data_IF_855867056586
#
_entry.id   IF_855867056586
#
_cell.length_a   1.000
_cell.length_b   1.000
_cell.length_c   1.000
_cell.angle_alpha   90.00
_cell.angle_beta   90.00
_cell.angle_gamma   90.00
#
_symmetry.space_group_name_H-M   'P 1'
#
loop_
_entity.id
_entity.type
_entity.pdbx_description
1 polymer ?
#
# COMPACT_ATOMS: atom_id res chain seq x y z
N UNK A 1 -22.01 -50.43 15.83
CA UNK A 1 -21.42 -49.28 14.96
C UNK A 1 -21.90 -48.59 14.50
N UNK A 2 -20.90 -47.22 15.54
CA UNK A 2 -21.89 -45.78 15.22
C UNK A 2 -20.81 -45.06 14.89
N UNK A 3 -21.11 -44.22 13.84
CA UNK A 3 -19.94 -43.44 13.06
C UNK A 3 -19.50 -41.89 14.04
N UNK A 4 -18.67 -41.97 14.30
CA UNK A 4 -17.87 -40.62 14.55
C UNK A 4 -17.71 -39.25 13.95
N UNK A 5 -18.70 -38.52 14.98
CA UNK A 5 -19.14 -37.33 14.43
C UNK A 5 -17.79 -36.36 14.02
N UNK A 6 -16.93 -36.09 13.44
CA UNK A 6 -15.82 -35.09 13.51
C UNK A 6 -16.34 -33.69 13.39
N UNK A 7 -16.45 -33.30 13.96
CA UNK A 7 -16.15 -31.62 14.38
C UNK A 7 -15.48 -31.24 13.97
N UNK A 8 -15.61 -30.43 12.58
CA UNK A 8 -14.58 -29.51 12.53
C UNK A 8 -14.15 -28.19 12.84
N UNK A 9 -13.75 -27.65 14.02
CA UNK A 9 -13.78 -26.49 14.23
C UNK A 9 -13.36 -25.38 13.44
N UNK A 10 -14.10 -24.45 12.77
CA UNK A 10 -13.18 -23.41 12.27
C UNK A 10 -13.35 -22.48 13.19
N UNK A 11 -11.82 -22.48 13.38
CA UNK A 11 -10.24 -21.51 13.52
C UNK A 11 -11.17 -20.15 12.74
N UNK A 12 -11.15 -19.38 13.90
CA UNK A 12 -11.95 -18.07 13.96
C UNK A 12 -10.22 -17.17 13.78
N UNK A 13 -10.44 -16.78 12.72
CA UNK A 13 -8.65 -15.82 12.38
C UNK A 13 -9.05 -14.92 13.11
N UNK A 14 -8.25 -14.27 14.97
CA UNK A 14 -8.42 -13.37 15.14
C UNK A 14 -7.98 -12.04 14.46
N UNK A 15 -8.59 -10.75 14.52
CA UNK A 15 -8.00 -9.19 13.77
C UNK A 15 -7.03 -9.24 14.90
N UNK A 16 -6.02 -8.98 13.93
CA UNK A 16 -4.61 -9.06 14.77
C UNK A 16 -4.96 -7.81 15.74
N UNK A 17 -4.70 -7.09 16.93
CA UNK A 17 -4.98 -6.24 17.74
C UNK A 17 -4.42 -4.73 16.89
N UNK A 18 -5.41 -3.55 17.39
CA UNK A 18 -4.66 -2.61 16.80
C UNK A 18 -3.76 -1.72 17.43
N UNK A 19 -3.09 -1.61 17.33
CA UNK A 19 -1.84 -0.68 17.88
C UNK A 19 -2.06 0.44 18.10
N UNK A 20 -1.26 1.26 19.23
CA UNK A 20 -1.88 1.99 19.99
C UNK A 20 -0.35 3.34 19.38
N UNK A 21 -0.86 4.74 19.19
CA UNK A 21 0.01 5.62 18.98
C UNK A 21 -0.03 6.93 19.64
N UNK A 22 0.90 7.77 19.29
CA UNK A 22 0.37 9.06 20.25
C UNK A 22 -0.40 9.72 19.43
N UNK A 23 -0.92 10.91 20.17
CA UNK A 23 -1.20 11.82 19.32
C UNK A 23 -0.98 12.68 17.96
N UNK A 24 0.15 13.18 18.39
CA UNK A 24 1.33 13.77 16.78
C UNK A 24 1.05 12.72 15.63
N UNK A 25 2.00 11.43 16.28
CA UNK A 25 2.19 10.09 15.14
C UNK A 25 0.68 9.88 14.29
N UNK A 26 -0.90 9.88 15.43
CA UNK A 26 -2.04 9.96 14.75
C UNK A 26 -2.04 10.82 13.78
N UNK A 27 -1.98 12.43 14.27
CA UNK A 27 -2.16 13.78 13.48
C UNK A 27 -1.15 13.27 12.18
N UNK A 28 -0.17 13.00 12.63
CA UNK A 28 1.11 12.81 10.47
C UNK A 28 0.00 11.92 9.98
N UNK A 29 -0.06 10.59 10.23
CA UNK A 29 -0.89 9.62 9.53
C UNK A 29 -2.00 10.40 8.62
N UNK A 30 -2.65 10.90 9.92
CA UNK A 30 -4.17 11.58 9.54
C UNK A 30 -3.90 12.71 7.97
N UNK A 31 -3.09 13.45 7.71
CA UNK A 31 -2.47 14.33 6.86
C UNK A 31 -2.16 13.91 5.93
N UNK A 32 -1.18 12.57 6.39
CA UNK A 32 -0.47 11.63 4.90
C UNK A 32 -2.15 10.82 4.66
N UNK A 33 -2.97 10.38 5.30
CA UNK A 33 -4.14 9.69 4.39
C UNK A 33 -5.20 11.11 3.68
N UNK A 34 -5.30 12.35 3.97
CA UNK A 34 -5.84 13.24 3.51
C UNK A 34 -4.95 13.71 2.44
N UNK A 35 -3.60 13.95 2.36
CA UNK A 35 -3.12 14.00 0.53
C UNK A 35 -3.46 12.64 -0.54
N UNK A 36 -3.39 11.10 0.21
CA UNK A 36 -4.17 10.45 -0.78
C UNK A 36 -5.13 10.56 -1.04
N UNK A 37 -6.06 10.67 -0.25
CA UNK A 37 -7.10 10.76 -0.65
C UNK A 37 -7.61 12.12 -1.58
N UNK A 38 -6.89 13.63 -1.84
CA UNK A 38 -6.85 14.54 -2.48
C UNK A 38 -5.96 13.93 -3.81
N UNK A 39 -5.31 12.76 -4.14
CA UNK A 39 -4.34 12.75 -5.32
C UNK A 39 -5.23 11.74 -6.14
N UNK A 40 -4.22 11.54 -7.14
CA UNK A 40 -4.45 10.57 -8.25
C UNK A 40 -3.98 9.42 -7.95
N UNK A 41 -2.24 9.72 -7.92
CA UNK A 41 -1.38 8.84 -7.51
C UNK A 41 -0.58 9.18 -5.85
N UNK A 42 -0.34 7.72 -5.78
CA UNK A 42 -0.34 7.85 -4.59
C UNK A 42 1.48 7.91 -4.04
N UNK A 43 2.05 6.96 -5.44
CA UNK A 43 3.36 7.12 -6.07
C UNK A 43 3.98 8.84 -5.65
N UNK A 44 3.44 9.69 -6.88
CA UNK A 44 3.46 11.53 -6.36
C UNK A 44 3.40 11.74 -4.75
N UNK A 45 2.26 11.21 -4.36
CA UNK A 45 2.23 11.46 -2.97
C UNK A 45 3.14 11.22 -1.85
N UNK A 46 4.00 9.96 -2.07
CA UNK A 46 4.78 9.28 -1.58
C UNK A 46 5.88 10.19 -1.69
N UNK A 47 6.51 10.72 -3.02
CA UNK A 47 7.35 11.34 -3.63
C UNK A 47 7.70 12.68 -2.44
N UNK A 48 6.21 13.48 -2.87
CA UNK A 48 5.92 14.81 -2.23
C UNK A 48 6.34 14.36 -0.36
N UNK A 49 6.15 13.68 0.16
CA UNK A 49 6.15 12.97 1.31
C UNK A 49 7.69 13.01 1.88
N UNK A 50 7.84 11.99 1.22
CA UNK A 50 9.62 12.33 1.26
C UNK A 50 10.61 13.13 0.71
N UNK A 51 10.35 14.03 0.18
CA UNK A 51 10.71 15.39 -0.10
C UNK A 51 10.33 16.31 0.99
N UNK A 52 9.32 16.32 1.57
CA UNK A 52 8.98 17.55 2.54
C UNK A 52 9.71 16.92 3.66
N UNK A 53 9.42 15.90 4.28
CA UNK A 53 9.96 15.62 5.50
C UNK A 53 11.38 15.43 5.46
N UNK A 54 12.02 14.83 4.28
CA UNK A 54 13.66 15.06 4.17
C UNK A 54 14.03 13.59 4.59
N UNK A 55 13.42 12.53 4.10
CA UNK A 55 13.39 11.35 4.16
C UNK A 55 14.70 10.53 3.44
N UNK A 56 14.83 11.06 2.31
CA UNK A 56 16.08 11.16 1.29
C UNK A 56 16.68 12.32 0.25
N UNK A 57 17.98 12.37 -0.22
CA UNK A 57 18.09 13.03 -1.12
C UNK A 57 18.89 12.48 -1.51
N UNK A 58 18.45 12.20 -3.28
CA UNK A 58 17.49 13.25 -3.90
C UNK A 58 15.91 12.45 -3.47
N UNK A 59 15.07 12.46 -3.23
CA UNK A 59 13.74 12.04 -2.55
C UNK A 59 12.97 11.64 -3.97
N UNK A 60 13.73 10.19 -4.17
CA UNK A 60 13.21 9.52 -5.23
C UNK A 60 12.45 8.28 -5.10
N UNK A 61 11.48 7.90 -5.36
CA UNK A 61 10.53 6.95 -5.08
C UNK A 61 10.94 4.89 -5.94
N UNK A 62 11.38 4.14 -5.46
CA UNK A 62 11.64 3.10 -6.19
C UNK A 62 10.03 2.48 -5.94
N UNK A 63 10.22 1.28 -6.91
CA UNK A 63 9.73 0.62 -7.08
C UNK A 63 9.83 -0.89 -6.92
N UNK A 64 10.53 -1.35 -5.59
CA UNK A 64 10.84 -2.81 -5.46
C UNK A 64 10.36 -3.95 -5.42
N UNK A 65 10.80 -4.65 -6.79
CA UNK A 65 9.60 -5.56 -6.53
C UNK A 65 10.21 -6.91 -5.74
N UNK A 66 8.67 -7.60 -5.10
CA UNK A 66 9.09 -8.66 -4.28
C UNK A 66 9.31 -9.88 -4.76
N UNK A 67 9.64 -10.84 -5.20
CA UNK A 67 10.12 -12.61 -5.79
C UNK A 67 9.09 -13.24 -4.80
N UNK A 68 7.93 -13.08 -4.50
CA UNK A 68 6.76 -14.05 -3.56
C UNK A 68 5.96 -14.15 -4.42
N UNK A 69 5.37 -15.22 -4.22
CA UNK A 69 4.02 -16.08 -4.47
C UNK A 69 3.02 -15.37 -5.18
N UNK A 70 2.87 -15.46 -6.63
CA UNK A 70 1.50 -14.76 -7.35
C UNK A 70 0.08 -14.64 -6.14
N UNK A 71 -0.21 -13.57 -6.63
CA UNK A 71 -1.53 -13.61 -5.62
C UNK A 71 -2.60 -13.73 -7.03
N UNK A 72 -3.34 -14.67 -7.51
CA UNK A 72 -4.11 -14.59 -8.72
C UNK A 72 -5.71 -13.77 -7.69
N UNK A 73 -5.75 -13.03 -9.33
CA UNK A 73 -7.17 -12.00 -8.65
C UNK A 73 -8.56 -13.11 -8.37
N UNK A 74 -9.06 -12.74 -7.40
CA UNK A 74 -10.13 -13.22 -6.89
C UNK A 74 -11.08 -12.68 -7.91
N UNK A 75 -12.75 -13.05 -7.82
CA UNK A 75 -13.65 -12.77 -8.00
C UNK A 75 -14.00 -11.74 -7.92
N UNK A 76 -13.71 -11.15 -6.93
CA UNK A 76 -14.01 -9.92 -6.21
C UNK A 76 -13.42 -8.64 -7.17
N UNK A 77 -11.81 -9.06 -7.18
CA UNK A 77 -10.68 -8.06 -8.05
C UNK A 77 -11.15 -8.32 -9.43
N UNK A 78 -11.48 -9.45 -9.84
CA UNK A 78 -12.22 -9.56 -11.71
C UNK A 78 -13.20 -8.67 -11.34
N UNK A 79 -13.80 -8.83 -11.11
CA UNK A 79 -15.46 -8.08 -11.41
C UNK A 79 -15.19 -6.52 -11.09
N UNK A 80 -14.79 -6.21 -10.11
CA UNK A 80 -13.88 -4.63 -9.71
C UNK A 80 -13.20 -3.79 -10.74
N UNK A 81 -12.75 -4.95 -11.52
CA UNK A 81 -12.11 -4.18 -12.63
C UNK A 81 -12.79 -4.45 -13.72
N UNK A 82 -13.76 -5.33 -14.00
CA UNK A 82 -14.77 -5.30 -15.07
C UNK A 82 -14.12 -6.23 -16.10
N UNK A 83 -13.08 -7.08 -15.53
CA UNK A 83 -12.23 -7.91 -16.49
C UNK A 83 -12.93 -9.14 -16.90
N UNK A 84 -13.49 -9.72 -18.07
CA UNK A 84 -14.39 -10.64 -18.76
C UNK A 84 -13.53 -12.28 -18.03
N UNK A 85 -14.32 -13.06 -18.18
CA UNK A 85 -13.83 -14.66 -18.13
C UNK A 85 -12.93 -14.96 -19.02
N UNK A 86 -11.46 -15.27 -18.70
CA UNK A 86 -10.49 -15.47 -19.25
C UNK A 86 -9.70 -14.28 -19.58
N UNK A 87 -10.35 -13.13 -19.06
CA UNK A 87 -9.14 -11.94 -19.88
C UNK A 87 -8.26 -11.67 -18.43
N UNK A 88 -7.06 -11.96 -19.18
CA UNK A 88 -5.44 -11.98 -19.02
C UNK A 88 -5.29 -10.54 -17.46
N UNK A 89 -5.06 -11.03 -16.40
CA UNK A 89 -4.96 -10.02 -15.50
C UNK A 89 -3.25 -10.22 -14.86
N UNK A 90 -2.68 -9.35 -15.00
CA UNK A 90 -1.49 -9.09 -13.79
C UNK A 90 -1.18 -9.08 -12.63
N UNK A 91 -0.60 -9.43 -11.83
CA UNK A 91 -0.07 -8.86 -10.56
C UNK A 91 1.22 -8.72 -10.34
N UNK A 92 1.41 -7.88 -9.53
CA UNK A 92 2.65 -7.09 -9.31
C UNK A 92 2.63 -6.72 -7.69
N UNK A 93 3.64 -7.23 -6.66
CA UNK A 93 4.01 -6.92 -5.53
C UNK A 93 5.46 -6.34 -5.58
N UNK A 94 5.12 -4.91 -4.60
CA UNK A 94 6.53 -3.63 -4.50
C UNK A 94 6.73 -3.27 -3.05
N UNK A 95 7.74 -3.16 -3.15
CA UNK A 95 7.67 -1.98 -1.78
C UNK A 95 7.71 -0.60 -2.40
N UNK A 96 7.61 0.48 -2.01
CA UNK A 96 7.79 2.04 -2.62
C UNK A 96 8.77 2.43 -1.49
N UNK A 97 9.80 2.82 -2.19
CA UNK A 97 10.91 3.13 -1.25
C UNK A 97 11.28 4.64 -1.55
N UNK A 98 12.05 5.48 -0.58
CA UNK A 98 12.48 6.42 -0.24
C UNK A 98 14.02 6.84 0.17
N UNK A 99 15.13 6.58 -0.94
CA UNK A 99 16.19 6.12 0.00
C UNK A 99 16.30 4.66 0.45
N UNK A 100 16.85 4.29 1.55
CA UNK A 100 16.63 2.91 2.43
C UNK A 100 15.25 2.68 3.05
N UNK A 101 14.64 3.56 3.19
CA UNK A 101 13.14 3.62 3.71
C UNK A 101 11.96 2.59 2.92
N UNK A 102 11.36 1.84 3.51
CA UNK A 102 10.06 1.40 3.03
C UNK A 102 8.86 2.36 2.94
N UNK A 103 8.20 2.58 2.32
CA UNK A 103 7.34 3.26 2.93
C UNK A 103 6.24 2.85 2.64
N UNK A 104 5.89 2.14 1.85
CA UNK A 104 4.82 1.20 1.49
C UNK A 104 5.10 0.04 1.09
N UNK A 105 4.01 -1.47 1.24
CA UNK A 105 4.43 -2.36 0.00
C UNK A 105 2.79 -2.41 -0.60
N UNK A 106 3.03 -2.69 -1.72
CA UNK A 106 1.39 -2.66 -2.55
C UNK A 106 1.54 -4.13 -3.36
N UNK A 107 0.00 -4.51 -2.97
CA UNK A 107 -0.79 -5.83 -4.35
C UNK A 107 -0.85 -5.01 -5.05
N UNK A 108 -0.49 -5.27 -6.80
CA UNK A 108 -1.35 -4.80 -7.37
C UNK A 108 -2.14 -5.63 -8.71
N UNK A 109 -3.24 -5.63 -8.94
CA UNK A 109 -3.61 -6.94 -9.88
C UNK A 109 -4.41 -5.15 -11.21
N UNK A 110 -4.04 -5.54 -12.09
CA UNK A 110 -4.27 -4.62 -13.58
C UNK A 110 -4.49 -5.26 -14.74
N UNK A 111 -5.22 -4.49 -15.40
CA UNK A 111 -5.50 -5.27 -17.27
C UNK A 111 -4.45 -4.78 -17.77
N UNK A 112 -3.47 -5.77 -18.36
CA UNK A 112 -2.41 -5.24 -19.65
C UNK A 112 -2.82 -4.89 -20.67
N UNK A 113 -4.01 -5.40 -21.04
CA UNK A 113 -5.05 -4.87 -22.04
C UNK A 113 -5.29 -3.05 -22.79
N UNK A 114 -5.23 -3.49 -21.42
CA UNK A 114 -5.58 -1.45 -21.10
C UNK A 114 -4.58 -0.60 -20.92
N UNK A 115 -2.88 -0.95 -21.10
CA UNK A 115 -2.09 -0.04 -21.15
C UNK A 115 -1.09 -0.25 -22.69
N UNK A 116 -0.44 0.31 -22.60
CA UNK A 116 0.63 0.15 -23.88
C UNK A 116 1.76 -0.74 -23.86
N UNK A 117 2.13 -1.10 -24.66
CA UNK A 117 3.37 -2.17 -24.78
C UNK A 117 4.40 -1.67 -24.19
N UNK A 118 4.63 -0.20 -24.73
CA UNK A 118 6.02 0.13 -23.17
C UNK A 118 5.75 0.40 -22.11
N UNK A 119 3.81 0.92 -22.07
CA UNK A 119 3.93 0.74 -20.28
C UNK A 119 4.29 -0.64 -19.59
N UNK A 120 3.61 -1.74 -20.71
CA UNK A 120 4.01 -2.78 -19.87
C UNK A 120 5.12 -3.50 -19.86
N UNK A 121 6.28 -3.33 -20.92
CA UNK A 121 7.56 -3.18 -20.59
C UNK A 121 8.32 -2.49 -19.15
N UNK A 122 7.73 -1.27 -19.39
CA UNK A 122 8.40 -0.74 -18.39
C UNK A 122 8.08 -1.15 -16.54
N UNK A 123 7.09 -1.64 -16.70
CA UNK A 123 6.32 -2.37 -15.61
C UNK A 123 7.11 -3.56 -15.39
N UNK A 124 7.68 -4.37 -16.17
CA UNK A 124 8.25 -5.12 -16.36
C UNK A 124 9.91 -5.42 -15.92
N UNK A 125 10.65 -4.24 -16.26
CA UNK A 125 11.97 -4.26 -16.45
C UNK A 125 12.50 -3.36 -15.83
N UNK A 126 11.32 -2.16 -15.09
CA UNK A 126 12.37 -1.14 -13.97
C UNK A 126 11.45 -1.09 -12.93
N UNK A 127 12.54 -0.23 -11.96
CA UNK A 127 11.77 0.26 -10.41
C UNK A 127 10.89 1.26 -10.35
N UNK A 128 10.66 1.69 -11.73
CA UNK A 128 9.70 2.73 -11.95
C UNK A 128 8.22 2.43 -11.15
N UNK A 129 7.84 3.15 -10.18
CA UNK A 129 6.79 3.02 -9.52
C UNK A 129 5.35 3.20 -10.92
N UNK A 130 4.30 2.13 -10.62
CA UNK A 130 2.93 1.90 -11.30
C UNK A 130 2.50 3.51 -11.71
N UNK A 131 2.48 4.21 -10.57
CA UNK A 131 1.51 5.54 -11.27
C UNK A 131 2.69 6.27 -12.20
N UNK A 132 3.18 6.68 -11.65
CA UNK A 132 4.70 6.87 -12.77
C UNK A 132 4.81 6.72 -14.54
N UNK A 133 4.45 5.33 -14.30
CA UNK A 133 4.02 4.33 -15.72
C UNK A 133 3.57 4.51 -16.39
N UNK A 134 2.00 4.43 -15.54
CA UNK A 134 0.52 4.95 -16.11
C UNK A 134 0.27 6.22 -16.32
N UNK A 135 0.99 7.10 -16.17
CA UNK A 135 0.79 8.96 -15.59
C UNK A 135 -0.07 9.41 -17.18
N UNK A 136 0.39 8.89 -18.48
CA UNK A 136 -0.47 9.22 -19.41
C UNK A 136 -1.48 8.92 -19.94
N UNK A 137 -2.38 7.48 -19.13
CA UNK A 137 -3.42 7.43 -18.86
C UNK A 137 -4.58 8.18 -18.73
N UNK A 138 -3.75 9.65 -17.57
CA UNK A 138 -4.83 10.71 -17.58
C UNK A 138 -5.95 9.68 -16.59
N UNK A 139 -5.50 8.68 -15.14
CA UNK A 139 -6.15 7.97 -14.68
C UNK A 139 -6.20 9.08 -13.28
N UNK A 140 -7.45 8.72 -12.69
CA UNK A 140 -8.49 8.79 -11.66
C UNK A 140 -7.99 8.05 -10.33
N UNK A 141 -7.67 7.96 -9.21
CA UNK A 141 -7.19 6.97 -8.43
C UNK A 141 -9.04 7.13 -7.32
N UNK A 142 -9.63 5.85 -7.20
CA UNK A 142 -11.06 6.07 -6.27
C UNK A 142 -10.62 5.34 -5.16
N UNK A 143 -10.18 5.93 -3.94
CA UNK A 143 -10.68 4.39 -2.66
C UNK A 143 -11.75 4.30 -2.42
N UNK A 144 -11.53 2.89 -1.82
CA UNK A 144 -12.28 1.99 -2.02
C UNK A 144 -12.84 1.23 -0.63
N UNK A 145 -11.29 1.43 -0.12
CA UNK A 145 -11.33 0.73 1.27
C UNK A 145 -10.36 1.94 2.37
N UNK A 146 -10.05 1.82 3.39
CA UNK A 146 -9.38 2.23 4.42
C UNK A 146 -9.66 1.91 5.51
N UNK A 147 -8.33 1.12 6.05
CA UNK A 147 -8.38 0.83 7.59
C UNK A 147 -7.39 0.90 8.23
N UNK A 148 -7.55 2.02 9.05
CA UNK A 148 -6.31 2.04 10.02
C UNK A 148 -6.07 0.93 11.13
N UNK A 149 -4.71 0.97 10.93
CA UNK A 149 -4.07 -0.49 11.53
C UNK A 149 -3.55 0.37 12.71
N UNK A 150 -3.90 1.39 13.33
CA UNK A 150 -3.41 1.98 14.61
C UNK A 150 -4.48 2.71 14.62
N UNK A 151 -4.56 3.11 16.50
CA UNK A 151 -5.31 3.78 16.37
C UNK A 151 -4.58 5.31 18.04
N UNK A 152 -5.47 6.14 18.26
CA UNK A 152 -4.95 7.54 18.88
C UNK A 152 -4.14 6.89 20.27
N UNK A 153 -3.52 7.00 21.42
CA UNK A 153 -3.62 6.65 22.71
C UNK A 153 -4.79 7.49 23.30
N UNK A 154 -5.48 6.59 24.54
CA UNK A 154 -6.77 7.12 24.90
C UNK A 154 -6.36 6.55 26.91
N UNK A 155 -6.72 7.40 27.64
CA UNK A 155 -6.82 7.28 28.92
C UNK A 155 -6.34 6.23 29.78
N UNK A 156 -7.41 5.42 28.88
CA UNK A 156 -6.97 3.76 29.25
C UNK A 156 -5.87 2.98 29.16
N UNK A 157 -5.49 3.50 28.18
CA UNK A 157 -4.32 3.03 27.53
C UNK A 157 -2.94 3.36 28.13
N UNK A 158 -2.91 4.05 29.22
CA UNK A 158 -1.72 4.39 29.82
C UNK A 158 -0.66 3.17 30.94
N UNK A 159 0.25 2.79 30.36
CA UNK A 159 1.16 1.67 30.62
C UNK A 159 1.74 1.15 29.90
N UNK A 160 3.13 1.10 29.48
CA UNK A 160 3.90 0.08 28.14
C UNK A 160 4.90 0.82 27.63
N UNK A 161 6.00 0.29 27.50
CA UNK A 161 6.59 0.70 26.14
C UNK A 161 6.17 0.69 25.47
N UNK A 162 5.99 1.99 24.29
CA UNK A 162 5.12 1.20 23.14
C UNK A 162 6.47 1.74 21.74
N UNK A 163 6.52 0.25 20.96
CA UNK A 163 6.74 0.56 19.85
C UNK A 163 6.08 0.83 18.57
N UNK A 164 6.30 1.96 17.41
CA UNK A 164 5.59 1.84 16.36
C UNK A 164 5.41 0.59 15.63
N UNK A 165 4.19 0.11 15.29
CA UNK A 165 3.93 -0.91 14.76
C UNK A 165 4.58 -0.67 12.90
N UNK A 166 5.19 -1.66 12.17
CA UNK A 166 5.56 -1.94 10.58
C UNK A 166 4.43 -0.91 10.28
N UNK A 167 3.47 -1.39 9.81
CA UNK A 167 2.13 -0.99 9.05
C UNK A 167 0.94 0.16 10.15
N UNK A 168 0.89 1.34 9.69
CA UNK A 168 -0.32 1.98 10.24
C UNK A 168 -1.09 2.49 9.37
N UNK A 169 -1.62 2.40 8.00
CA UNK A 169 -2.55 2.22 7.31
C UNK A 169 -2.30 1.32 6.01
N UNK A 170 -3.71 0.90 5.27
CA UNK A 170 -3.94 0.48 4.55
C UNK A 170 -5.33 0.66 3.70
N UNK A 171 -4.80 1.13 2.49
CA UNK A 171 -5.77 1.81 1.27
C UNK A 171 -6.23 1.01 0.37
N UNK A 172 -6.90 0.72 -0.12
CA UNK A 172 -7.53 -0.09 -1.08
C UNK A 172 -8.07 0.72 -2.40
N UNK A 173 -7.30 0.77 -3.20
CA UNK A 173 -7.95 1.69 -4.56
C UNK A 173 -8.28 1.21 -5.57
N UNK A 174 -9.16 1.34 -6.79
CA UNK A 174 -9.26 1.73 -8.23
C UNK A 174 -8.54 2.73 -8.69
N UNK A 175 -8.16 2.03 -9.72
CA UNK A 175 -7.68 3.54 -11.00
C UNK A 175 -8.38 3.10 -12.09
N UNK A 176 -9.11 4.36 -12.50
CA UNK A 176 -9.65 4.68 -14.07
C UNK A 176 -9.11 5.18 -15.07
N UNK A 177 -9.02 4.57 -16.29
CA UNK A 177 -8.60 5.75 -17.18
C UNK A 177 -9.17 6.81 -17.17
N UNK A 178 -8.80 7.97 -17.92
CA UNK A 178 -9.37 9.41 -18.41
C UNK A 178 -11.14 9.17 -18.85
N UNK A 179 -11.46 8.23 -19.59
CA UNK A 179 -12.46 7.72 -19.80
C UNK A 179 -13.32 6.82 -19.15
N UNK A 180 -12.92 6.24 -17.90
CA UNK A 180 -13.90 5.69 -16.60
C UNK A 180 -13.56 4.52 -16.50
N UNK A 181 -12.70 3.72 -17.86
CA UNK A 181 -12.52 2.25 -17.46
C UNK A 181 -11.69 2.09 -16.57
N UNK A 182 -12.20 1.30 -15.17
CA UNK A 182 -11.04 0.54 -14.61
C UNK A 182 -9.58 -0.30 -14.95
N UNK A 183 -9.01 -0.38 -14.52
CA UNK A 183 -7.60 -0.96 -15.27
C UNK A 183 -6.87 -1.26 -14.47
N UNK A 184 -6.65 -0.79 -12.97
CA UNK A 184 -6.07 -1.45 -11.53
C UNK A 184 -6.61 -1.54 -9.98
N UNK A 185 -6.78 -2.45 -9.50
CA UNK A 185 -6.77 -2.51 -8.28
C UNK A 185 -5.77 -2.58 -7.39
N UNK A 186 -5.50 -2.00 -6.38
CA UNK A 186 -4.35 -1.55 -5.41
C UNK A 186 -4.50 -1.79 -4.09
N UNK A 187 -3.98 -2.27 -3.64
CA UNK A 187 -3.68 -2.58 -2.22
C UNK A 187 -2.39 -2.09 -1.27
N UNK A 188 -2.42 -0.57 -1.04
CA UNK A 188 -1.73 -0.16 -0.84
C UNK A 188 -1.12 -0.25 0.97
N UNK A 189 -0.52 -0.90 1.85
CA UNK A 189 -0.30 -0.97 3.07
C UNK A 189 0.94 0.25 2.91
N UNK A 190 0.82 0.75 4.64
CA UNK A 190 1.60 2.15 4.71
C UNK A 190 3.10 1.60 5.91
N UNK A 191 3.66 1.88 5.96
CA UNK A 191 4.70 1.79 7.05
C UNK A 191 5.01 2.92 7.53
N UNK A 192 5.25 2.57 9.10
CA UNK A 192 5.37 3.97 10.52
C UNK A 192 7.13 4.85 9.56
N UNK A 193 7.69 3.91 8.54
CA UNK A 193 8.97 4.76 7.71
C UNK A 193 8.31 5.88 7.29
N UNK A 194 6.85 6.40 7.04
CA UNK A 194 6.58 7.35 6.78
C UNK A 194 6.34 8.81 7.77
N UNK A 195 6.67 8.62 8.89
CA UNK A 195 6.90 9.26 10.31
C UNK A 195 7.85 9.69 10.45
N UNK A 196 9.05 9.02 10.32
CA UNK A 196 10.90 9.32 10.45
C UNK A 196 11.01 10.97 9.74
N UNK A 197 11.79 11.41 10.45
CA UNK A 197 12.29 12.65 10.18
C UNK A 197 13.95 12.34 9.85
N UNK A 198 14.59 13.35 9.03
CA UNK A 198 15.56 13.58 8.76
C UNK A 198 16.99 12.95 9.47
N UNK A 199 16.52 13.92 11.20
CA UNK A 199 17.02 13.86 12.54
C UNK A 199 17.28 12.57 12.99
N UNK A 200 16.26 11.27 12.49
CA UNK A 200 16.52 10.01 12.93
C UNK A 200 17.12 9.09 12.75
N UNK A 201 17.63 9.31 11.67
CA UNK A 201 19.21 8.79 11.14
C UNK A 201 20.62 8.48 11.55
N UNK A 202 20.68 9.68 12.93
CA UNK A 202 21.83 10.15 13.34
C UNK A 202 22.31 9.43 14.31
N UNK A 203 21.65 8.34 15.00
CA UNK A 203 22.33 7.39 15.93
C UNK A 203 23.24 6.70 15.19
N UNK A 204 24.39 6.65 15.12
CA UNK A 204 25.14 5.53 15.19
C UNK A 204 25.24 4.35 16.30
N UNK A 205 24.89 2.89 15.18
CA UNK A 205 24.81 2.04 16.34
C UNK A 205 26.24 1.87 17.31
N UNK A 206 26.14 2.58 18.54
CA UNK A 206 27.03 2.35 19.54
C UNK A 206 27.49 0.97 19.84
N UNK A 207 28.94 0.57 19.61
CA UNK A 207 29.99 -0.56 19.57
C UNK A 207 29.30 -1.76 20.63
#
# INVERSE_FOLDING_TARGET
>A
MLPAIILMGSAATAAAPISIVNQAEFDAITRFQTRLNSADSASEVLRQWCSDHGLAKPPIIRAVRLDDAEKPASTVIRRRLGAGQGELLRYRHVQLVCGARVLSEADNWYRPSLLTADMNKRLDQTDTPFGLVVAALEFRRAAIAVDWLVKPITRTDQGGARRLPRYILRNTAILRTGKGSPFSLVVETYTSEILADESSIAAPLSP
#
